data_IF_188723745376
#
_entry.id   IF_188723745376
#
_cell.length_a   1.000
_cell.length_b   1.000
_cell.length_c   1.000
_cell.angle_alpha   90.00
_cell.angle_beta   90.00
_cell.angle_gamma   90.00
#
_symmetry.space_group_name_H-M   'P 1'
#
loop_
_entity.id
_entity.type
_entity.pdbx_description
1 polymer ?
#
# COMPACT_ATOMS: atom_id res chain seq x y z
N UNK A 1 -9.22 96.16 -41.47
CA UNK A 1 -7.87 95.05 -41.23
C UNK A 1 -8.48 94.27 -40.58
N UNK A 2 -8.05 93.15 -41.04
CA UNK A 2 -8.66 91.49 -41.16
C UNK A 2 -7.43 91.34 -40.36
N UNK A 3 -7.16 90.26 -39.22
CA UNK A 3 -5.97 89.48 -38.57
C UNK A 3 -6.71 88.37 -39.10
N UNK A 4 -5.77 87.54 -39.53
CA UNK A 4 -5.95 86.25 -40.16
C UNK A 4 -5.87 85.16 -38.62
N UNK A 5 -6.29 84.75 -38.49
CA UNK A 5 -5.68 83.47 -37.48
C UNK A 5 -4.84 82.42 -37.82
N UNK A 6 -3.75 82.04 -37.07
CA UNK A 6 -2.71 81.15 -37.43
C UNK A 6 -2.88 79.93 -36.53
N UNK A 7 -3.42 78.85 -38.23
CA UNK A 7 -3.58 77.23 -37.37
C UNK A 7 -2.79 76.80 -36.82
N UNK A 8 -2.64 75.94 -36.08
CA UNK A 8 -1.49 75.28 -35.12
C UNK A 8 -1.40 73.83 -36.16
N UNK A 9 -0.41 73.69 -36.54
CA UNK A 9 0.61 72.80 -37.17
C UNK A 9 0.50 71.62 -36.39
N UNK A 10 -0.65 70.62 -36.93
CA UNK A 10 -0.69 69.64 -36.19
C UNK A 10 0.62 69.05 -35.87
N UNK A 11 1.70 68.47 -34.96
CA UNK A 11 2.50 67.71 -35.46
C UNK A 11 2.79 66.00 -34.99
N UNK A 12 3.08 65.64 -35.91
CA UNK A 12 2.88 64.55 -36.50
C UNK A 12 3.96 63.57 -35.66
N UNK A 13 3.32 63.07 -34.63
CA UNK A 13 4.07 62.02 -33.95
C UNK A 13 3.87 60.85 -34.64
N UNK A 14 6.04 60.55 -35.21
CA UNK A 14 6.00 59.42 -35.79
C UNK A 14 5.88 58.34 -34.98
N UNK A 15 5.14 57.96 -35.06
CA UNK A 15 5.19 56.07 -34.22
C UNK A 15 6.53 55.60 -34.56
N UNK A 16 7.36 55.19 -34.06
CA UNK A 16 8.49 54.56 -34.43
C UNK A 16 8.10 53.26 -33.99
N UNK A 17 8.23 52.35 -34.39
CA UNK A 17 8.24 50.62 -34.55
C UNK A 17 8.55 49.83 -33.16
N UNK A 18 8.38 51.02 -31.97
CA UNK A 18 8.50 49.69 -30.57
C UNK A 18 6.84 48.91 -30.62
N UNK A 19 6.13 49.07 -30.92
CA UNK A 19 5.00 48.48 -30.97
C UNK A 19 5.03 46.92 -31.39
N UNK A 20 6.21 46.66 -32.71
CA UNK A 20 5.92 45.46 -32.98
C UNK A 20 7.33 44.75 -31.74
N UNK A 21 8.12 45.55 -31.14
CA UNK A 21 8.82 44.86 -30.16
C UNK A 21 8.18 44.23 -29.26
N UNK A 22 7.40 45.41 -29.04
CA UNK A 22 6.47 44.62 -27.63
C UNK A 22 5.57 43.85 -28.08
N UNK A 23 5.17 43.64 -29.35
CA UNK A 23 4.24 42.20 -29.69
C UNK A 23 5.07 41.09 -29.53
N UNK A 24 6.19 41.30 -29.85
CA UNK A 24 7.63 40.24 -29.90
C UNK A 24 8.16 39.54 -28.90
N UNK A 25 7.51 40.74 -28.08
CA UNK A 25 7.99 40.46 -26.55
C UNK A 25 6.67 39.96 -25.83
N UNK A 26 5.60 40.05 -26.26
CA UNK A 26 4.17 39.42 -25.60
C UNK A 26 4.09 37.83 -25.95
N UNK A 27 4.25 37.58 -27.35
CA UNK A 27 4.48 36.27 -28.12
C UNK A 27 5.09 35.42 -27.07
N UNK A 28 6.38 35.92 -26.95
CA UNK A 28 7.35 35.12 -26.83
C UNK A 28 7.09 34.49 -24.91
N UNK A 29 6.76 35.55 -24.17
CA UNK A 29 5.82 35.55 -23.23
C UNK A 29 5.10 34.20 -23.06
N UNK A 30 3.92 34.46 -23.79
CA UNK A 30 2.77 33.54 -23.85
C UNK A 30 3.31 32.16 -24.61
N UNK A 31 3.93 32.01 -25.74
CA UNK A 31 4.93 30.98 -25.79
C UNK A 31 5.25 30.08 -24.99
N UNK A 32 6.47 30.81 -24.11
CA UNK A 32 7.04 29.39 -23.04
C UNK A 32 5.69 29.81 -21.91
N UNK A 33 5.32 30.10 -21.22
CA UNK A 33 4.10 29.54 -20.41
C UNK A 33 3.22 28.58 -21.18
N UNK A 34 3.12 28.89 -22.61
CA UNK A 34 2.18 27.84 -22.83
C UNK A 34 2.69 26.49 -22.85
N UNK A 35 4.33 26.58 -23.17
CA UNK A 35 5.00 25.31 -23.10
C UNK A 35 5.18 24.48 -21.50
N UNK A 36 5.42 25.69 -20.63
CA UNK A 36 5.35 25.53 -19.21
C UNK A 36 4.12 24.93 -18.75
N UNK A 37 2.72 25.12 -19.40
CA UNK A 37 1.50 24.37 -19.20
C UNK A 37 1.28 22.94 -19.54
N UNK A 38 2.10 22.98 -20.62
CA UNK A 38 1.70 21.68 -21.21
C UNK A 38 2.87 20.41 -20.33
N UNK A 39 4.24 21.08 -19.80
CA UNK A 39 4.83 19.93 -18.94
C UNK A 39 4.00 19.92 -17.75
N UNK A 40 3.42 21.37 -17.00
CA UNK A 40 2.75 20.49 -16.06
C UNK A 40 1.59 19.68 -16.07
N UNK A 41 0.97 19.74 -16.86
CA UNK A 41 0.20 18.94 -17.41
C UNK A 41 0.27 17.32 -17.50
N UNK A 42 1.24 17.15 -18.16
CA UNK A 42 2.25 15.92 -18.32
C UNK A 42 2.54 15.31 -16.87
N UNK A 43 3.35 16.02 -16.10
CA UNK A 43 3.76 15.66 -14.87
C UNK A 43 2.35 15.73 -13.72
N UNK A 44 0.95 16.36 -14.00
CA UNK A 44 0.22 15.51 -12.96
C UNK A 44 -0.15 14.72 -13.68
N UNK A 45 -0.68 14.26 -14.91
CA UNK A 45 -0.89 13.03 -15.23
C UNK A 45 -0.46 11.88 -15.00
N UNK A 46 1.48 11.78 -14.84
CA UNK A 46 1.75 10.88 -14.44
C UNK A 46 1.86 10.51 -12.93
N UNK A 47 1.74 11.45 -12.38
CA UNK A 47 1.23 11.73 -10.60
C UNK A 47 0.66 11.11 -10.07
N UNK A 48 -0.81 11.16 -10.88
CA UNK A 48 -2.01 10.46 -10.82
C UNK A 48 -2.14 9.01 -10.95
N UNK A 49 -1.74 8.46 -12.17
CA UNK A 49 -1.20 7.48 -12.38
C UNK A 49 -0.19 6.65 -11.43
N UNK A 50 0.22 7.24 -11.00
CA UNK A 50 1.20 6.58 -10.21
C UNK A 50 0.50 6.48 -8.56
N UNK A 51 0.34 7.81 -8.01
CA UNK A 51 -0.74 7.55 -6.48
C UNK A 51 -1.84 6.86 -7.32
N UNK A 52 -2.76 6.41 -7.87
CA UNK A 52 -3.77 5.70 -8.07
C UNK A 52 -3.15 4.34 -8.18
N UNK A 53 -1.95 3.53 -8.73
CA UNK A 53 -1.75 2.36 -8.39
C UNK A 53 -1.03 2.38 -7.52
N UNK A 54 -0.49 2.96 -6.58
CA UNK A 54 -0.07 3.08 -4.98
C UNK A 54 -1.21 2.75 -4.26
N UNK A 55 -2.54 3.81 -4.62
CA UNK A 55 -3.95 3.19 -3.81
C UNK A 55 -4.16 1.82 -4.09
N UNK A 56 -3.66 1.31 -5.27
CA UNK A 56 -4.10 -0.17 -5.32
C UNK A 56 -3.40 -1.00 -5.16
N UNK A 57 -2.11 -0.68 -4.52
CA UNK A 57 -1.50 -1.38 -3.79
C UNK A 57 -1.56 -1.66 -2.57
N UNK A 58 -1.71 -0.12 -1.91
CA UNK A 58 -2.62 -0.20 -0.36
C UNK A 58 -3.77 -1.11 0.08
N UNK A 59 -4.92 -0.83 -1.11
CA UNK A 59 -6.05 -1.69 -0.60
C UNK A 59 -5.93 -3.48 -0.81
N UNK A 60 -5.01 -3.16 -1.79
CA UNK A 60 -4.47 -5.23 -1.99
C UNK A 60 -3.95 -5.69 -0.49
N UNK A 61 -2.90 -4.66 -0.11
CA UNK A 61 -2.64 -4.89 1.40
C UNK A 61 -3.70 -4.89 2.74
N UNK A 62 -4.44 -3.90 2.53
CA UNK A 62 -5.51 -4.17 3.52
C UNK A 62 -6.80 -5.16 3.45
N UNK A 63 -6.90 -5.87 2.12
CA UNK A 63 -7.29 -6.88 1.95
C UNK A 63 -6.73 -8.06 2.24
N UNK A 64 -5.45 -8.08 2.30
CA UNK A 64 -4.26 -9.05 2.83
C UNK A 64 -4.59 -9.25 4.27
N UNK A 65 -4.88 -8.07 4.83
CA UNK A 65 -4.74 -7.77 6.65
C UNK A 65 -6.04 -8.51 6.78
N UNK A 66 -7.47 -8.16 6.28
CA UNK A 66 -8.63 -8.30 6.32
C UNK A 66 -8.66 -10.60 5.87
N UNK A 67 -7.81 -10.77 4.99
CA UNK A 67 -8.36 -12.29 5.14
C UNK A 67 -7.63 -12.85 6.07
N UNK A 68 -6.19 -12.49 6.57
CA UNK A 68 -5.81 -12.79 7.84
C UNK A 68 -6.33 -13.05 8.97
N UNK A 69 -7.13 -12.15 9.04
CA UNK A 69 -8.24 -11.87 10.31
C UNK A 69 -8.53 -12.75 10.22
N UNK A 70 -10.05 -13.33 8.92
CA UNK A 70 -10.75 -14.25 8.94
C UNK A 70 -9.67 -15.80 9.12
N UNK A 71 -8.75 -15.71 8.81
CA UNK A 71 -7.82 -17.07 8.80
C UNK A 71 -7.64 -17.09 10.42
N UNK A 72 -7.38 -16.42 11.32
CA UNK A 72 -7.12 -16.16 12.98
C UNK A 72 -8.57 -16.72 13.26
N UNK A 73 -9.31 -15.94 12.96
CA UNK A 73 -10.81 -15.85 14.06
C UNK A 73 -11.85 -17.03 13.38
N UNK A 74 -11.51 -17.42 11.92
CA UNK A 74 -12.90 -18.78 11.81
C UNK A 74 -12.37 -20.18 12.68
N UNK A 75 -13.07 -20.32 14.11
CA UNK A 75 -13.62 -21.53 14.30
C UNK A 75 -14.12 -22.03 13.32
N UNK A 76 -13.66 -23.37 12.41
CA UNK A 76 -14.82 -24.04 11.54
C UNK A 76 -16.39 -23.90 10.79
N UNK A 77 -16.08 -23.04 9.67
CA UNK A 77 -17.33 -23.08 8.87
C UNK A 77 -17.17 -24.17 8.38
N UNK A 78 -18.42 -24.68 8.27
CA UNK A 78 -18.31 -25.90 7.56
C UNK A 78 -18.70 -26.12 5.85
N UNK A 79 -19.11 -24.16 5.66
CA UNK A 79 -18.94 -23.96 4.20
C UNK A 79 -17.63 -23.85 3.33
N UNK A 80 -16.52 -23.90 4.70
CA UNK A 80 -15.09 -23.69 3.36
C UNK A 80 -14.38 -24.91 3.73
N UNK A 81 -14.62 -25.44 2.56
CA UNK A 81 -13.57 -27.25 2.12
C UNK A 81 -12.21 -26.75 2.51
N UNK A 82 -11.23 -26.15 3.33
CA UNK A 82 -9.96 -25.72 3.10
C UNK A 82 -9.89 -25.86 4.66
N UNK A 83 -8.92 -26.26 4.91
CA UNK A 83 -8.19 -26.82 6.47
C UNK A 83 -8.29 -25.21 7.20
N UNK A 84 -9.39 -25.08 8.05
CA UNK A 84 -9.13 -23.65 9.29
C UNK A 84 -7.60 -24.00 9.86
N UNK A 85 -7.34 -22.86 9.87
CA UNK A 85 -5.90 -22.98 11.23
C UNK A 85 -6.02 -22.66 12.07
N UNK A 86 -7.24 -21.80 12.84
CA UNK A 86 -8.19 -21.54 13.61
C UNK A 86 -8.07 -21.99 14.93
N UNK A 87 -8.00 -23.48 15.03
CA UNK A 87 -7.19 -24.31 16.03
C UNK A 87 -5.79 -24.13 16.87
N UNK A 88 -4.49 -23.26 15.81
CA UNK A 88 -3.44 -22.96 16.26
C UNK A 88 -3.31 -21.57 16.64
N UNK A 89 -4.20 -21.04 16.86
CA UNK A 89 -4.46 -19.28 17.36
C UNK A 89 -5.41 -19.18 18.05
N UNK A 90 -5.46 -20.17 19.38
CA UNK A 90 -5.91 -20.39 20.44
C UNK A 90 -5.05 -19.71 21.67
N UNK A 91 -5.65 -19.13 22.61
CA UNK A 91 -4.59 -18.98 23.61
C UNK A 91 -3.55 -19.66 24.55
N UNK A 92 -4.03 -20.43 24.47
CA UNK A 92 -3.21 -22.14 25.38
C UNK A 92 -2.54 -22.83 24.37
N UNK A 93 -2.30 -22.34 23.19
CA UNK A 93 -1.94 -22.59 21.68
C UNK A 93 -0.27 -22.98 21.78
N UNK A 94 -0.13 -24.51 20.92
CA UNK A 94 0.65 -24.82 20.23
C UNK A 94 1.37 -24.37 19.17
N UNK A 95 2.12 -23.57 19.80
CA UNK A 95 3.51 -23.10 19.07
C UNK A 95 4.17 -23.63 18.00
N UNK A 96 4.11 -25.19 17.77
CA UNK A 96 4.84 -25.90 17.12
C UNK A 96 4.32 -25.42 15.59
N UNK A 97 3.13 -24.80 15.28
CA UNK A 97 3.04 -24.39 13.44
C UNK A 97 3.83 -23.39 13.48
N UNK A 98 4.20 -22.26 14.27
CA UNK A 98 5.26 -21.16 14.30
C UNK A 98 6.34 -21.27 13.46
N UNK A 99 7.07 -21.01 12.62
CA UNK A 99 8.43 -21.75 12.23
C UNK A 99 9.18 -20.67 12.39
N UNK A 100 10.59 -21.18 13.09
CA UNK A 100 11.67 -20.06 12.75
C UNK A 100 11.55 -19.71 10.83
N UNK A 101 12.05 -18.14 10.67
CA UNK A 101 11.63 -18.11 9.26
C UNK A 101 10.56 -18.09 8.75
N UNK A 102 9.40 -18.10 8.91
CA UNK A 102 7.77 -18.93 8.79
C UNK A 102 8.02 -20.16 7.85
N UNK A 103 6.93 -20.93 8.11
CA UNK A 103 6.65 -21.85 7.57
C UNK A 103 6.47 -21.69 6.12
N UNK A 104 6.72 -22.96 5.23
CA UNK A 104 6.46 -22.86 3.71
C UNK A 104 5.47 -24.16 3.27
N UNK A 105 4.93 -25.47 4.08
CA UNK A 105 4.60 -26.44 3.86
C UNK A 105 2.94 -26.63 4.78
N UNK A 106 2.00 -26.94 4.17
CA UNK A 106 0.76 -27.54 4.85
C UNK A 106 0.44 -26.31 5.98
N UNK A 107 -0.39 -26.22 7.11
CA UNK A 107 -0.67 -25.49 7.67
C UNK A 107 0.38 -24.31 8.56
N UNK A 108 1.48 -24.53 8.37
CA UNK A 108 2.61 -23.32 8.71
C UNK A 108 2.70 -22.50 7.61
N UNK A 109 2.23 -22.52 6.84
CA UNK A 109 2.65 -21.63 5.44
C UNK A 109 2.84 -20.37 6.18
N UNK A 110 3.18 -19.26 6.16
CA UNK A 110 3.18 -17.84 6.59
C UNK A 110 3.07 -17.73 8.17
N UNK A 111 3.26 -18.55 8.92
CA UNK A 111 3.30 -18.28 10.43
C UNK A 111 4.63 -18.41 10.69
N UNK A 112 5.10 -17.73 11.35
CA UNK A 112 6.69 -16.94 11.68
C UNK A 112 6.60 -17.00 13.57
N UNK A 113 7.82 -17.40 13.85
CA UNK A 113 8.38 -17.49 15.07
C UNK A 113 8.61 -15.89 15.71
N UNK A 114 8.56 -15.13 16.59
CA UNK A 114 8.72 -14.21 16.81
C UNK A 114 10.12 -13.98 16.88
N UNK A 115 11.33 -13.11 16.41
CA UNK A 115 12.73 -13.46 16.76
C UNK A 115 12.84 -12.36 17.11
N UNK A 116 13.58 -12.62 18.63
CA UNK A 116 13.53 -11.14 19.50
C UNK A 116 14.76 -10.79 18.99
N UNK A 117 15.78 -11.32 18.66
CA UNK A 117 17.51 -10.93 18.60
C UNK A 117 17.27 -10.45 17.26
N UNK A 118 17.16 -11.02 15.99
CA UNK A 118 17.59 -11.14 14.84
C UNK A 118 16.65 -10.07 14.20
N UNK A 119 16.96 -9.52 13.01
CA UNK A 119 15.41 -8.94 11.72
C UNK A 119 14.34 -9.61 11.92
N UNK A 120 13.28 -9.02 12.25
CA UNK A 120 11.97 -9.39 11.89
C UNK A 120 11.46 -10.32 10.75
N UNK A 121 10.42 -11.27 10.67
CA UNK A 121 10.47 -12.09 9.83
C UNK A 121 10.08 -11.21 8.86
N UNK A 122 9.28 -10.38 8.60
CA UNK A 122 8.67 -9.46 8.04
C UNK A 122 9.38 -8.52 7.08
N UNK A 123 10.96 -8.87 7.60
CA UNK A 123 11.76 -8.12 6.71
C UNK A 123 13.14 -8.91 6.12
N UNK A 124 12.85 -10.50 6.35
CA UNK A 124 13.31 -11.50 5.83
C UNK A 124 12.89 -12.02 5.03
N UNK A 125 11.67 -12.39 4.75
CA UNK A 125 10.74 -13.38 3.73
C UNK A 125 10.89 -12.31 2.62
N UNK A 126 10.63 -13.69 1.31
CA UNK A 126 9.96 -12.90 0.11
C UNK A 126 8.01 -12.92 0.10
N UNK A 127 7.95 -12.03 -0.14
CA UNK A 127 6.19 -11.63 -0.42
C UNK A 127 6.42 -12.01 -1.96
N UNK A 128 6.96 -11.81 -2.45
CA UNK A 128 7.15 -11.60 -3.77
C UNK A 128 6.99 -13.22 -4.81
N UNK A 129 7.92 -14.24 -3.73
CA UNK A 129 7.67 -16.02 -3.90
C UNK A 129 5.86 -16.46 -3.96
N UNK A 130 6.13 -17.37 -4.88
CA UNK A 130 4.74 -17.51 -5.20
C UNK A 130 4.96 -19.20 -5.05
N UNK A 131 3.98 -20.07 -5.00
CA UNK A 131 4.18 -21.59 -5.29
C UNK A 131 4.37 -22.50 -3.89
N UNK A 132 5.34 -23.61 -4.47
CA UNK A 132 5.92 -24.49 -3.10
C UNK A 132 6.93 -23.90 -2.62
N UNK A 133 6.96 -23.46 -1.58
CA UNK A 133 8.08 -23.39 -1.08
C UNK A 133 8.30 -21.62 -0.47
N UNK A 134 6.81 -21.09 -0.86
CA UNK A 134 6.74 -19.64 -0.57
C UNK A 134 6.14 -19.55 0.92
N UNK A 135 6.91 -18.99 1.63
CA UNK A 135 7.14 -18.70 3.51
C UNK A 135 5.48 -17.87 3.54
N UNK A 136 5.25 -17.25 2.84
CA UNK A 136 3.75 -16.18 3.00
C UNK A 136 2.45 -16.95 2.24
N UNK A 137 1.42 -16.69 3.29
CA UNK A 137 0.26 -17.09 2.59
C UNK A 137 -0.36 -16.16 1.92
N UNK A 138 -0.70 -16.53 0.86
CA UNK A 138 -1.62 -16.21 -0.63
C UNK A 138 -2.88 -16.13 0.03
N UNK A 139 -3.10 -14.60 -0.06
CA UNK A 139 -4.94 -14.20 -0.13
C UNK A 139 -5.65 -15.46 -0.61
N UNK A 140 -6.72 -15.93 0.54
CA UNK A 140 -8.12 -16.73 0.07
C UNK A 140 -7.47 -18.46 0.41
N UNK A 141 -6.19 -18.79 1.00
CA UNK A 141 -5.44 -20.19 0.51
C UNK A 141 -6.43 -20.90 1.99
N UNK A 142 -6.20 -20.34 3.17
CA UNK A 142 -7.20 -20.77 3.79
C UNK A 142 -8.74 -20.28 4.56
N UNK A 143 -8.72 -19.15 3.62
CA UNK A 143 -10.10 -18.54 3.92
C UNK A 143 -10.77 -19.00 2.70
N UNK A 144 -10.98 -19.44 1.64
CA UNK A 144 -11.29 -20.25 -0.21
C UNK A 144 -11.62 -18.41 -0.55
N UNK A 145 -11.37 -17.67 -0.13
CA UNK A 145 -11.82 -16.07 -0.52
C UNK A 145 -11.26 -15.95 -1.89
N UNK A 146 -12.11 -15.21 -2.92
CA UNK A 146 -11.24 -14.96 -3.81
C UNK A 146 -10.49 -13.36 -4.18
N UNK A 147 -9.77 -13.04 -4.95
CA UNK A 147 -9.05 -11.95 -5.26
C UNK A 147 -8.60 -11.69 -6.78
N UNK A 148 -9.22 -10.87 -7.39
CA UNK A 148 -8.63 -10.70 -8.82
C UNK A 148 -7.21 -10.15 -8.87
N UNK A 149 -6.46 -11.02 -9.49
CA UNK A 149 -5.63 -10.57 -9.81
C UNK A 149 -4.44 -10.76 -11.16
N UNK A 150 -3.59 -10.45 -11.46
CA UNK A 150 -2.93 -11.02 -12.63
C UNK A 150 -2.86 -9.37 -13.89
N UNK A 151 -2.65 -10.03 -15.10
CA UNK A 151 -1.91 -8.79 -16.15
C UNK A 151 -3.03 -8.22 -16.68
N UNK A 152 -4.39 -8.44 -16.90
CA UNK A 152 -5.74 -8.07 -17.54
C UNK A 152 -6.29 -7.07 -16.66
N UNK A 153 -6.19 -5.92 -17.12
CA UNK A 153 -7.08 -4.28 -16.87
C UNK A 153 -6.16 -3.90 -15.43
N UNK A 154 -7.06 -2.95 -14.95
CA UNK A 154 -6.35 -2.23 -13.49
C UNK A 154 -6.82 -3.00 -12.61
N UNK A 155 -5.36 -4.20 -12.06
CA UNK A 155 -5.83 -4.47 -10.85
C UNK A 155 -4.67 -5.34 -10.39
N UNK A 156 -4.27 -5.61 -9.15
CA UNK A 156 -3.02 -5.78 -8.76
C UNK A 156 -2.34 -6.79 -9.52
N UNK A 157 -1.10 -6.84 -9.85
CA UNK A 157 -0.11 -7.90 -10.36
C UNK A 157 -0.13 -9.23 -9.59
N UNK A 158 -0.41 -9.44 -8.57
CA UNK A 158 -0.71 -11.09 -8.08
C UNK A 158 -1.19 -10.32 -6.89
N UNK A 159 -1.62 -11.39 -5.95
CA UNK A 159 -2.80 -11.43 -4.63
C UNK A 159 -2.00 -11.06 -3.81
N UNK A 160 -2.57 -10.55 -2.68
CA UNK A 160 -1.87 -10.03 -1.56
C UNK A 160 -1.26 -11.23 -1.08
N UNK A 161 -0.20 -11.13 -0.07
CA UNK A 161 -0.12 -12.31 0.32
C UNK A 161 0.69 -11.72 2.38
N UNK A 162 0.12 -12.29 3.50
CA UNK A 162 0.31 -12.34 4.39
C UNK A 162 1.18 -12.80 5.66
N UNK A 163 2.12 -12.83 6.85
CA UNK A 163 2.51 -13.68 8.05
C UNK A 163 2.08 -13.20 8.84
N UNK A 164 1.77 -14.39 10.11
CA UNK A 164 1.67 -13.58 10.94
C UNK A 164 2.67 -14.22 12.34
N UNK A 165 2.35 -13.40 12.89
CA UNK A 165 3.88 -13.54 14.38
C UNK A 165 2.89 -13.41 15.48
N UNK A 166 3.39 -14.79 16.79
CA UNK A 166 3.00 -14.56 18.19
C UNK A 166 3.62 -13.60 18.42
N UNK A 167 2.87 -12.23 19.82
CA UNK A 167 3.51 -11.34 20.35
C UNK A 167 3.35 -12.02 21.72
N UNK A 168 3.93 -12.04 22.61
CA UNK A 168 3.48 -12.42 23.94
C UNK A 168 2.34 -10.86 24.17
N UNK A 169 1.58 -11.51 24.91
CA UNK A 169 0.68 -10.17 25.48
C UNK A 169 0.96 -9.60 26.84
N UNK A 170 1.86 -8.46 27.36
CA UNK A 170 2.29 -8.30 28.29
C UNK A 170 0.97 -7.37 29.10
N UNK A 171 -0.30 -6.86 28.63
CA UNK A 171 -0.92 -6.32 29.12
C UNK A 171 -2.54 -7.13 29.27
N UNK A 172 -2.61 -8.28 28.15
CA UNK A 172 -3.54 -8.74 28.73
C UNK A 172 -4.23 -9.99 29.86
N UNK A 173 -3.27 -10.23 30.27
CA UNK A 173 -3.47 -10.13 32.01
C UNK A 173 -3.51 -9.29 32.67
N UNK A 174 -4.83 -9.53 33.64
CA UNK A 174 -5.03 -8.36 34.19
C UNK A 174 -4.37 -7.78 35.18
N UNK A 175 -4.11 -7.12 35.59
CA UNK A 175 -2.74 -6.75 36.22
C UNK A 175 -2.99 -6.91 37.71
N UNK A 176 -4.36 -7.66 37.95
CA UNK A 176 -5.01 -7.95 39.06
C UNK A 176 -5.07 -9.61 39.35
N UNK A 177 -4.14 -10.02 38.86
CA UNK A 177 -4.57 -11.44 39.39
C UNK A 177 -3.06 -12.25 39.17
N UNK A 178 -1.99 -11.81 39.44
CA UNK A 178 -0.86 -12.46 39.64
C UNK A 178 -1.23 -13.91 40.08
N UNK A 179 -1.95 -14.48 39.65
CA UNK A 179 -2.00 -15.77 40.15
C UNK A 179 -0.58 -16.47 39.96
N UNK A 180 -0.33 -16.94 40.85
CA UNK A 180 1.27 -17.59 40.85
C UNK A 180 1.17 -18.89 40.07
N UNK A 181 0.29 -19.47 39.54
CA UNK A 181 -0.12 -20.44 39.05
C UNK A 181 -0.33 -20.98 37.59
N UNK A 182 -0.22 -19.89 36.82
CA UNK A 182 -0.86 -20.62 35.45
C UNK A 182 -0.12 -19.57 34.68
N UNK A 183 0.60 -20.73 33.81
CA UNK A 183 1.87 -20.41 32.55
C UNK A 183 1.46 -20.52 31.78
N UNK A 184 -0.71 -19.73 31.16
CA UNK A 184 -1.06 -19.60 30.26
C UNK A 184 -0.27 -18.03 29.66
N UNK A 185 0.47 -17.91 29.25
CA UNK A 185 1.05 -16.91 27.85
C UNK A 185 -0.15 -16.49 26.96
N UNK A 186 -0.88 -15.71 26.90
CA UNK A 186 -1.93 -14.67 26.52
C UNK A 186 -0.47 -14.71 25.01
N UNK A 187 -1.16 -14.61 23.56
CA UNK A 187 -0.56 -14.01 22.51
C UNK A 187 -1.55 -13.01 21.78
N UNK A 188 -1.04 -11.82 21.05
CA UNK A 188 -1.71 -11.05 20.54
C UNK A 188 -0.52 -11.13 18.81
N UNK A 189 -1.50 -11.59 18.03
CA UNK A 189 -0.90 -11.81 16.65
C UNK A 189 -0.67 -10.36 15.62
N UNK A 190 0.70 -10.16 15.43
CA UNK A 190 1.19 -9.36 14.21
C UNK A 190 1.10 -10.33 13.32
N UNK A 191 -0.14 -9.56 12.38
CA UNK A 191 -0.39 -9.76 11.18
C UNK A 191 0.87 -8.53 9.79
N UNK A 192 1.52 -9.09 9.02
CA UNK A 192 2.32 -8.10 8.27
C UNK A 192 1.52 -8.66 6.95
N UNK A 193 0.82 -7.69 6.01
CA UNK A 193 0.15 -8.29 4.90
C UNK A 193 1.13 -7.28 3.77
N UNK A 194 1.66 -7.91 2.37
CA UNK A 194 2.47 -6.93 1.55
C UNK A 194 0.98 -7.14 0.61
N UNK A 195 0.91 -6.03 -0.26
CA UNK A 195 0.00 -5.54 -1.46
C UNK A 195 0.59 -5.23 -2.79
N UNK A 196 0.07 -5.83 -3.47
CA UNK A 196 0.97 -5.69 -5.21
C UNK A 196 0.04 -4.52 -5.88
N UNK A 197 0.94 -3.66 -6.72
CA UNK A 197 0.10 -2.75 -7.48
C UNK A 197 -0.24 -3.81 -8.54
N UNK A 198 -0.29 -2.90 -10.08
CA UNK A 198 -0.69 -3.05 -11.29
C UNK A 198 0.98 -3.93 -11.95
N UNK A 199 1.92 -3.47 -11.18
CA UNK A 199 3.14 -3.80 -11.21
C UNK A 199 3.78 -4.55 -10.67
N UNK A 200 4.48 -5.33 -10.69
CA UNK A 200 5.44 -6.22 -9.32
C UNK A 200 6.28 -4.95 -8.62
N UNK A 201 6.90 -3.81 -9.23
CA UNK A 201 7.23 -2.41 -8.56
C UNK A 201 6.81 -2.09 -7.32
N UNK A 202 5.29 -2.02 -7.74
CA UNK A 202 4.45 -1.17 -6.86
C UNK A 202 3.72 -2.31 -6.20
N UNK A 203 4.51 -1.54 -4.52
CA UNK A 203 3.90 -2.36 -3.75
C UNK A 203 3.57 -1.41 -2.09
N UNK A 204 3.16 -2.09 -1.75
CA UNK A 204 2.57 -1.60 0.28
C UNK A 204 2.61 -2.68 0.81
N UNK A 205 3.19 -2.05 2.53
CA UNK A 205 3.21 -3.06 3.30
C UNK A 205 2.31 -2.61 4.35
N UNK A 206 1.57 -3.59 5.25
CA UNK A 206 0.55 -2.71 6.01
C UNK A 206 0.73 -3.59 7.31
N UNK A 207 0.44 -3.48 8.53
CA UNK A 207 0.79 -4.24 9.59
C UNK A 207 -0.66 -3.78 10.66
N UNK A 208 -1.46 -5.20 11.42
CA UNK A 208 -2.24 -4.96 12.24
C UNK A 208 -1.97 -5.86 13.24
N UNK A 209 -2.33 -5.15 14.46
CA UNK A 209 -2.05 -6.80 15.66
C UNK A 209 -3.60 -7.17 15.99
N UNK A 210 -3.69 -8.22 15.90
CA UNK A 210 -4.97 -9.33 16.29
C UNK A 210 -5.15 -9.41 17.49
N UNK A 211 -5.72 -9.33 18.67
CA UNK A 211 -6.05 -9.64 19.72
C UNK A 211 -7.50 -10.63 19.78
N UNK A 212 -7.32 -11.65 20.33
CA UNK A 212 -8.58 -12.21 20.56
C UNK A 212 -9.25 -12.25 22.07
#
# INVERSE_FOLDING_TARGET
MQTNPISPLAKNSSQQGASLIMVMIILTIVSLLGVAGIQISMLSERGARNDRDKLLAWQSAEAGLADAELDIFTPQSPAVSVSSRGTYFSPSTNLPAFVDGCGSTGNSIGLCTLVAANKPAWLTVDFGATGSGAQTTEYGFYTGRTFAAGIVGVQPFQKPRYIIEPIPDQFGAGSASRDLGSSDTKFVYRVTAMGFGPRADIQAVVQMLYRD
#
